data_IF_757465623720
#
_entry.id   IF_757465623720
#
_cell.length_a   1.000
_cell.length_b   1.000
_cell.length_c   1.000
_cell.angle_alpha   90.00
_cell.angle_beta   90.00
_cell.angle_gamma   90.00
#
_symmetry.space_group_name_H-M   'P 1'
#
loop_
_entity.id
_entity.type
_entity.pdbx_description
1 polymer ?
#
# COMPACT_ATOMS: atom_id res chain seq x y z
N UNK A 1 -13.90 -27.09 -5.21
CA UNK A 1 -12.46 -26.91 -5.71
C UNK A 1 -11.65 -27.45 -4.49
N UNK A 2 -10.50 -28.34 -4.45
CA UNK A 2 -9.70 -28.94 -4.27
C UNK A 2 -8.40 -27.68 -3.38
N UNK A 3 -8.40 -26.78 -2.78
CA UNK A 3 -8.00 -26.15 -1.73
C UNK A 3 -6.21 -26.44 -1.58
N UNK A 4 -5.77 -26.98 -2.61
CA UNK A 4 -4.11 -27.43 -2.31
C UNK A 4 -3.67 -26.29 -2.09
N UNK A 5 -3.65 -25.62 -1.07
CA UNK A 5 -2.96 -24.65 -0.10
C UNK A 5 -1.71 -25.03 -0.46
N UNK A 6 -1.51 -23.24 -1.46
CA UNK A 6 0.36 -23.13 -1.96
C UNK A 6 1.08 -22.53 -0.85
N UNK A 7 1.78 -23.70 0.01
CA UNK A 7 2.61 -23.11 1.06
C UNK A 7 3.65 -21.74 1.45
N UNK A 8 4.36 -21.92 0.59
CA UNK A 8 5.32 -21.25 0.14
C UNK A 8 4.75 -19.22 -0.35
N UNK A 9 3.21 -19.67 -0.90
CA UNK A 9 2.60 -18.28 -1.10
C UNK A 9 2.38 -17.85 0.43
N UNK A 10 2.31 -18.34 1.46
CA UNK A 10 2.04 -17.91 2.57
C UNK A 10 3.23 -17.84 3.43
N UNK A 11 4.42 -18.22 3.23
CA UNK A 11 5.80 -17.43 3.56
C UNK A 11 6.08 -15.70 2.67
N UNK A 12 5.89 -16.39 1.87
CA UNK A 12 6.28 -15.23 1.09
C UNK A 12 5.20 -13.96 1.14
N UNK A 13 3.63 -14.40 1.49
CA UNK A 13 2.99 -13.11 2.23
C UNK A 13 2.98 -12.46 3.62
N UNK A 14 3.41 -13.30 4.45
CA UNK A 14 3.84 -13.39 5.58
C UNK A 14 5.19 -12.26 5.38
N UNK A 15 6.38 -12.61 4.63
CA UNK A 15 7.79 -12.26 4.51
C UNK A 15 7.06 -10.45 4.17
N UNK A 16 6.45 -10.38 3.26
CA UNK A 16 6.08 -8.95 2.78
C UNK A 16 5.19 -8.38 3.37
N UNK A 17 3.95 -8.84 4.53
CA UNK A 17 3.58 -8.35 5.63
C UNK A 17 4.62 -7.65 6.32
N UNK A 18 5.81 -8.04 7.24
CA UNK A 18 7.12 -7.83 8.04
C UNK A 18 7.64 -6.63 7.26
N UNK A 19 7.67 -7.18 6.03
CA UNK A 19 8.52 -6.18 5.21
C UNK A 19 8.20 -4.77 5.07
N UNK A 20 6.80 -4.39 4.83
CA UNK A 20 5.83 -3.43 4.91
C UNK A 20 5.71 -2.69 6.51
N UNK A 21 5.44 -4.10 7.37
CA UNK A 21 5.65 -3.61 8.86
C UNK A 21 7.37 -2.64 9.14
N UNK A 22 7.92 -3.31 9.07
CA UNK A 22 9.45 -2.52 9.40
C UNK A 22 9.75 -1.42 8.76
N UNK A 23 9.54 -0.96 7.23
CA UNK A 23 9.49 -0.03 6.51
C UNK A 23 8.61 1.20 7.14
N UNK A 24 7.42 0.86 7.64
CA UNK A 24 6.64 1.86 8.17
C UNK A 24 6.90 2.31 9.54
N UNK A 25 7.62 1.23 11.10
CA UNK A 25 8.15 1.38 11.49
C UNK A 25 9.65 2.54 11.48
N UNK A 26 10.91 2.07 10.70
CA UNK A 26 11.41 2.51 10.50
C UNK A 26 11.76 4.02 10.40
N UNK A 27 10.61 4.37 9.08
CA UNK A 27 10.43 5.70 8.75
C UNK A 27 9.68 6.40 9.67
N UNK A 28 8.49 5.99 10.44
CA UNK A 28 8.15 6.71 11.79
C UNK A 28 9.93 6.95 12.90
N UNK A 29 10.56 5.99 12.86
CA UNK A 29 11.49 6.00 14.16
C UNK A 29 12.49 7.61 13.71
N UNK A 30 13.18 7.30 12.20
CA UNK A 30 13.70 7.63 11.38
C UNK A 30 13.11 9.81 11.48
N UNK A 31 12.05 10.05 11.83
CA UNK A 31 11.15 11.13 11.36
C UNK A 31 10.93 11.71 12.84
N UNK A 32 10.67 10.83 13.54
CA UNK A 32 10.00 11.38 14.73
C UNK A 32 10.98 10.89 16.16
N UNK A 33 12.57 10.37 16.13
CA UNK A 33 13.01 10.40 17.46
C UNK A 33 14.50 10.61 17.22
N UNK A 34 15.33 10.72 15.45
CA UNK A 34 16.67 10.72 15.64
C UNK A 34 16.44 12.19 14.76
N UNK A 35 16.78 13.32 15.69
CA UNK A 35 16.78 15.04 14.91
C UNK A 35 18.15 14.76 14.50
N UNK A 36 19.20 13.86 14.41
CA UNK A 36 20.64 13.84 13.74
C UNK A 36 21.13 13.42 12.75
N UNK A 37 19.97 13.15 12.12
CA UNK A 37 20.65 12.50 10.62
C UNK A 37 21.86 13.49 9.94
N UNK A 38 21.98 14.64 10.57
CA UNK A 38 23.33 15.53 10.33
C UNK A 38 24.39 15.49 11.07
N UNK A 39 24.74 14.46 11.04
CA UNK A 39 25.55 13.66 12.29
C UNK A 39 26.11 12.33 11.73
N UNK A 40 26.74 12.31 10.52
CA UNK A 40 27.41 10.84 10.01
C UNK A 40 27.21 9.74 9.94
N UNK A 41 27.72 8.79 9.70
CA UNK A 41 27.08 7.29 9.40
C UNK A 41 27.50 6.59 10.61
N UNK A 42 26.55 6.77 11.71
CA UNK A 42 25.80 6.56 12.79
C UNK A 42 24.95 5.09 12.76
N UNK A 43 25.43 3.98 13.95
CA UNK A 43 24.99 2.65 13.78
C UNK A 43 23.00 2.87 13.43
N UNK A 44 22.59 3.80 13.72
CA UNK A 44 20.93 4.09 13.52
C UNK A 44 20.73 4.36 11.70
N UNK A 45 21.97 5.35 11.40
CA UNK A 45 21.66 5.20 9.88
C UNK A 45 22.03 3.82 9.16
N UNK A 46 22.57 2.96 9.59
CA UNK A 46 23.34 1.98 8.98
C UNK A 46 21.59 1.48 9.36
N UNK A 47 21.15 0.97 10.43
CA UNK A 47 20.11 0.29 10.56
C UNK A 47 18.79 0.75 9.44
N UNK A 48 18.72 1.88 9.73
CA UNK A 48 17.36 2.17 8.60
C UNK A 48 17.96 2.02 7.24
N UNK A 49 19.62 2.62 6.92
CA UNK A 49 19.12 2.21 5.38
C UNK A 49 19.28 0.67 4.83
N UNK A 50 19.23 -0.33 5.78
CA UNK A 50 19.24 -1.66 5.74
C UNK A 50 17.96 -2.01 5.32
N UNK A 51 16.79 -1.37 6.44
CA UNK A 51 15.75 -1.45 6.49
C UNK A 51 14.75 -1.43 5.12
N UNK A 52 15.52 0.07 4.72
CA UNK A 52 14.10 0.79 3.62
C UNK A 52 14.80 0.18 2.64
N UNK A 53 16.38 -0.40 1.86
CA UNK A 53 16.23 -1.40 1.14
C UNK A 53 16.33 -2.31 0.84
N UNK A 54 16.22 -3.32 2.31
CA UNK A 54 16.20 -4.71 2.07
C UNK A 54 14.84 -4.87 2.15
N UNK A 55 14.17 -4.38 2.89
CA UNK A 55 12.62 -4.86 3.11
C UNK A 55 11.39 -3.80 2.24
N UNK A 56 11.99 -3.28 0.97
CA UNK A 56 11.53 -2.20 0.51
C UNK A 56 10.29 -3.38 -1.11
N UNK A 57 11.26 -4.30 -0.85
CA UNK A 57 10.39 -5.51 -2.13
C UNK A 57 8.72 -6.18 -1.28
N UNK A 58 9.00 -5.73 0.01
CA UNK A 58 7.10 -6.18 0.94
C UNK A 58 6.25 -5.93 -0.15
N UNK A 59 6.49 -4.52 -1.01
CA UNK A 59 5.44 -4.24 -2.05
C UNK A 59 4.91 -5.22 -2.70
N UNK A 60 6.37 -5.15 -3.84
CA UNK A 60 6.55 -5.93 -4.78
C UNK A 60 6.36 -7.40 -4.69
N UNK A 61 6.24 -7.75 -3.70
CA UNK A 61 5.90 -8.68 -3.42
C UNK A 61 4.31 -9.33 -3.29
N UNK A 62 3.87 -8.34 -2.72
CA UNK A 62 1.90 -8.52 -2.51
C UNK A 62 1.44 -8.33 -4.02
N UNK A 63 2.42 -7.16 -5.10
CA UNK A 63 2.00 -7.35 -6.39
C UNK A 63 1.93 -8.26 -7.48
N UNK A 64 3.11 -9.12 -6.75
CA UNK A 64 3.61 -10.50 -7.77
C UNK A 64 2.84 -10.99 -7.11
N UNK A 65 2.78 -11.65 -5.84
CA UNK A 65 1.72 -12.68 -5.26
C UNK A 65 0.24 -12.48 -6.17
N UNK A 66 -0.38 -11.07 -5.85
CA UNK A 66 -1.70 -11.14 -6.73
C UNK A 66 -2.21 -11.30 -8.03
N UNK A 67 -0.63 -11.15 -9.20
CA UNK A 67 -0.67 -11.59 -10.10
C UNK A 67 -0.72 -13.35 -10.32
N UNK A 68 -0.15 -13.77 -9.75
CA UNK A 68 0.31 -15.39 -9.47
C UNK A 68 -0.70 -15.65 -8.98
N UNK A 69 -1.97 -14.99 -8.26
CA UNK A 69 -3.05 -15.69 -8.09
C UNK A 69 -4.38 -15.48 -8.97
N UNK A 70 -4.24 -14.26 -9.50
CA UNK A 70 -5.47 -13.86 -10.44
C UNK A 70 -5.32 -13.95 -11.94
N UNK A 71 -3.85 -13.98 -12.60
CA UNK A 71 -3.82 -14.96 -13.78
C UNK A 71 -3.85 -16.26 -14.32
N UNK A 72 -3.82 -16.54 -15.61
CA UNK A 72 -4.33 -18.05 -16.04
C UNK A 72 -5.67 -18.48 -15.58
N UNK A 73 -6.41 -17.40 -15.30
CA UNK A 73 -8.03 -18.42 -14.81
C UNK A 73 -8.72 -17.65 -15.93
N UNK A 74 -9.52 -18.69 -16.08
CA UNK A 74 -11.24 -18.13 -16.91
C UNK A 74 -11.95 -17.80 -15.97
N UNK A 75 -12.41 -17.08 -15.47
CA UNK A 75 -13.49 -15.89 -14.93
C UNK A 75 -14.46 -14.68 -15.60
N UNK A 76 -15.52 -14.54 -15.26
CA UNK A 76 -16.52 -13.60 -15.62
C UNK A 76 -15.66 -12.28 -15.14
N UNK A 77 -15.26 -10.78 -16.06
CA UNK A 77 -14.97 -9.85 -15.82
C UNK A 77 -16.11 -9.54 -14.37
N UNK A 78 -16.80 -8.96 -15.06
CA UNK A 78 -18.13 -8.22 -14.33
C UNK A 78 -17.86 -9.25 -12.68
N UNK A 79 -18.19 -10.32 -12.60
CA UNK A 79 -18.25 -11.13 -11.44
C UNK A 79 -16.86 -10.46 -10.95
N UNK A 80 -15.87 -10.51 -11.26
CA UNK A 80 -14.35 -10.42 -10.82
C UNK A 80 -14.48 -8.90 -10.12
N UNK A 81 -14.62 -7.43 -10.60
CA UNK A 81 -14.82 -6.61 -10.00
C UNK A 81 -15.33 -6.50 -9.61
N UNK A 82 -16.62 -6.72 -9.60
CA UNK A 82 -18.06 -6.31 -8.21
C UNK A 82 -17.65 -7.58 -6.90
N UNK A 83 -17.13 -8.08 -6.87
CA UNK A 83 -16.12 -9.17 -5.78
C UNK A 83 -14.85 -8.44 -5.57
N UNK A 84 -14.47 -7.75 -5.84
CA UNK A 84 -13.07 -7.64 -5.85
C UNK A 84 -12.40 -5.98 -5.11
N UNK A 85 -13.05 -5.04 -6.24
CA UNK A 85 -13.07 -3.39 -5.81
C UNK A 85 -13.88 -3.10 -4.54
N UNK A 86 -15.05 -3.43 -4.34
CA UNK A 86 -15.45 -2.91 -3.05
C UNK A 86 -14.50 -3.81 -1.94
N UNK A 87 -13.91 -4.43 -2.10
CA UNK A 87 -12.90 -5.03 -1.04
C UNK A 87 -11.83 -3.95 -0.54
N UNK A 88 -11.82 -3.10 -1.48
CA UNK A 88 -10.37 -2.43 -1.59
C UNK A 88 -11.25 -0.54 -0.94
N UNK A 89 -12.13 -0.26 -1.76
CA UNK A 89 -13.40 1.06 -1.70
C UNK A 89 -13.45 0.83 -0.15
N UNK A 90 -14.10 -0.46 0.45
CA UNK A 90 -14.46 -0.50 2.00
C UNK A 90 -14.06 0.11 3.01
N UNK A 91 -12.63 -0.42 2.94
CA UNK A 91 -11.52 0.30 4.05
C UNK A 91 -11.02 1.47 3.50
N UNK A 92 -10.93 1.95 2.09
CA UNK A 92 -10.10 3.20 1.99
C UNK A 92 -10.90 4.09 2.40
N UNK A 93 -12.46 3.81 2.48
CA UNK A 93 -13.90 4.96 2.29
C UNK A 93 -13.50 5.29 4.20
N UNK A 94 -13.50 3.91 5.21
CA UNK A 94 -13.39 3.83 6.37
C UNK A 94 -12.09 4.27 6.71
N UNK A 95 -11.26 4.34 6.31
CA UNK A 95 -9.97 4.46 6.69
C UNK A 95 -10.02 5.98 6.87
N UNK A 96 -10.31 6.64 5.58
CA UNK A 96 -10.43 8.11 5.15
C UNK A 96 -11.40 9.25 6.49
N UNK A 97 -12.40 8.01 6.59
CA UNK A 97 -13.52 8.94 7.96
C UNK A 97 -12.75 8.80 9.10
N UNK A 98 -12.30 7.86 8.98
CA UNK A 98 -11.30 7.42 10.68
C UNK A 98 -10.61 8.34 10.63
N UNK A 99 -9.46 9.00 9.50
CA UNK A 99 -8.86 9.68 9.58
C UNK A 99 -9.19 11.10 10.20
N UNK A 100 -9.83 11.45 9.09
CA UNK A 100 -10.86 12.73 9.28
C UNK A 100 -11.27 12.94 10.39
N UNK A 101 -11.91 12.25 11.30
CA UNK A 101 -12.52 12.28 12.24
C UNK A 101 -11.16 12.29 13.48
N UNK A 102 -10.84 11.59 13.74
CA UNK A 102 -9.04 11.87 14.40
C UNK A 102 -8.71 12.68 14.03
N UNK A 103 -8.12 13.22 13.15
CA UNK A 103 -7.59 14.30 12.54
C UNK A 103 -8.27 15.65 13.54
N UNK A 104 -9.87 15.88 12.96
CA UNK A 104 -10.36 17.16 13.86
C UNK A 104 -10.46 17.19 15.37
N UNK A 105 -11.03 15.80 15.70
CA UNK A 105 -10.91 15.19 17.22
C UNK A 105 -9.55 15.63 18.34
N UNK A 106 -8.61 15.18 17.56
CA UNK A 106 -6.81 14.65 18.36
C UNK A 106 -6.27 16.22 17.68
N UNK A 107 -6.84 17.36 16.60
CA UNK A 107 -6.30 18.38 16.37
C UNK A 107 -5.23 19.06 17.28
N UNK A 108 -5.82 19.44 18.25
CA UNK A 108 -5.38 20.32 19.29
C UNK A 108 -4.47 19.98 20.23
N UNK A 109 -3.95 18.09 20.16
CA UNK A 109 -3.54 17.27 20.96
C UNK A 109 -2.50 17.17 20.12
N UNK A 110 -2.23 16.31 18.72
CA UNK A 110 -1.19 16.28 18.35
C UNK A 110 -0.58 17.25 17.69
N UNK A 111 -1.28 18.44 16.93
CA UNK A 111 -0.54 19.35 16.22
C UNK A 111 -0.18 20.75 17.23
N UNK A 112 0.23 20.88 18.08
CA UNK A 112 0.55 21.94 18.84
C UNK A 112 0.95 23.30 17.78
N UNK A 113 0.26 24.14 17.99
CA UNK A 113 0.07 25.43 17.26
C UNK A 113 -0.09 25.63 15.71
N UNK A 114 -0.56 25.22 15.04
CA UNK A 114 -1.31 24.49 13.90
C UNK A 114 -3.30 25.30 13.92
N UNK A 115 -4.06 26.58 12.95
CA UNK A 115 -4.80 26.99 13.77
C UNK A 115 -5.78 26.06 13.06
N UNK A 116 -6.73 25.91 13.47
CA UNK A 116 -7.90 25.13 12.89
C UNK A 116 -8.42 25.55 11.79
N UNK A 117 -8.90 24.31 10.83
CA UNK A 117 -9.52 24.52 8.93
C UNK A 117 -10.85 25.46 9.51
N UNK A 118 -10.55 26.94 8.63
CA UNK A 118 -11.44 27.77 8.69
C UNK A 118 -12.30 27.33 7.72
N UNK A 119 -12.16 26.61 6.91
CA UNK A 119 -12.86 26.55 5.60
C UNK A 119 -13.02 25.28 5.33
N UNK A 120 -14.34 24.56 4.50
CA UNK A 120 -14.46 23.39 3.96
C UNK A 120 -13.13 22.69 2.75
N UNK A 121 -13.01 24.32 2.14
CA UNK A 121 -11.89 24.12 1.36
C UNK A 121 -10.50 24.14 1.68
N UNK A 122 -10.24 23.98 3.45
CA UNK A 122 -8.83 23.74 3.76
C UNK A 122 -9.08 22.47 4.13
N UNK A 123 -10.01 21.97 4.43
CA UNK A 123 -10.40 20.72 4.59
C UNK A 123 -10.15 19.57 3.34
N UNK A 124 -10.62 20.23 2.56
CA UNK A 124 -10.59 19.50 1.03
C UNK A 124 -8.87 19.47 0.76
N UNK A 125 -8.57 20.89 0.74
CA UNK A 125 -6.70 21.22 0.43
C UNK A 125 -5.86 19.83 1.36
N UNK A 126 -6.34 20.04 2.53
CA UNK A 126 -5.50 18.95 3.31
C UNK A 126 -5.69 17.33 2.94
N UNK A 127 -7.02 16.82 2.32
CA UNK A 127 -7.25 15.54 2.25
C UNK A 127 -6.57 15.20 0.56
N UNK A 128 -6.25 16.20 -0.38
CA UNK A 128 -5.56 16.13 -1.62
C UNK A 128 -4.87 16.63 -1.97
N UNK A 129 -3.72 16.88 -0.75
CA UNK A 129 -2.28 17.60 -0.68
C UNK A 129 -1.18 16.65 -0.36
N UNK A 130 0.15 16.76 -0.82
CA UNK A 130 1.33 15.71 -0.78
C UNK A 130 1.45 15.95 0.90
N UNK A 131 1.07 16.91 2.11
CA UNK A 131 1.18 16.97 3.31
C UNK A 131 -0.06 16.08 3.72
N UNK A 132 -0.90 16.10 3.00
CA UNK A 132 -2.24 15.45 3.57
C UNK A 132 -2.64 13.78 3.89
N UNK A 133 -3.84 13.52 3.80
CA UNK A 133 -4.07 11.66 3.88
C UNK A 133 -3.63 11.27 2.90
N UNK A 134 -3.94 12.13 1.76
CA UNK A 134 -3.93 10.46 0.84
C UNK A 134 -2.45 10.34 0.13
N UNK A 135 -1.44 11.02 0.82
CA UNK A 135 0.22 10.62 0.41
C UNK A 135 0.33 9.08 1.13
N UNK A 136 0.06 8.93 2.29
CA UNK A 136 -0.28 7.33 2.59
C UNK A 136 -0.74 6.63 1.92
N UNK A 137 -1.53 7.23 1.36
CA UNK A 137 -3.01 5.67 0.13
C UNK A 137 -2.32 5.32 -1.14
N UNK A 138 -1.05 5.75 -0.91
CA UNK A 138 -0.73 5.74 -2.55
C UNK A 138 -0.63 4.08 -3.43
N UNK A 139 -0.65 3.02 -2.20
CA UNK A 139 -0.97 1.72 -2.73
C UNK A 139 -2.20 1.26 -2.44
N UNK A 140 -3.19 2.10 -2.29
CA UNK A 140 -5.05 1.76 -2.83
C UNK A 140 -4.99 2.54 -4.34
N UNK A 141 -4.29 3.36 -4.78
CA UNK A 141 -4.13 4.11 -6.60
C UNK A 141 -3.95 2.61 -7.16
N UNK A 142 -2.79 1.95 -6.38
CA UNK A 142 -1.65 1.16 -7.51
C UNK A 142 -2.66 -0.18 -7.47
N UNK A 143 -2.97 -0.94 -6.54
CA UNK A 143 -3.96 -2.53 -5.99
C UNK A 143 -5.42 -1.81 -6.46
N UNK A 144 -6.30 -0.31 -7.28
CA UNK A 144 -6.83 -0.09 -7.55
C UNK A 144 -6.63 -0.55 -9.12
N UNK A 145 -5.49 -0.18 -10.03
CA UNK A 145 -4.97 0.49 -11.02
C UNK A 145 -4.65 -1.37 -11.65
N UNK A 146 -4.19 -1.91 -10.65
CA UNK A 146 -3.93 -3.08 -10.83
C UNK A 146 -4.88 -4.40 -10.83
N UNK A 147 -6.16 -4.27 -10.15
CA UNK A 147 -7.74 -5.07 -10.34
C UNK A 147 -8.30 -4.50 -11.69
N UNK A 148 -8.25 -3.35 -12.00
CA UNK A 148 -8.75 -2.76 -12.94
C UNK A 148 -8.18 -3.04 -14.48
N UNK A 149 -6.54 -3.70 -14.18
CA UNK A 149 -5.84 -3.87 -15.90
C UNK A 149 -5.86 -5.64 -15.41
N UNK A 150 -5.97 -6.45 -14.65
CA UNK A 150 -5.96 -7.75 -14.31
C UNK A 150 -6.97 -8.45 -15.51
N UNK A 151 -7.68 -7.73 -15.80
CA UNK A 151 -8.88 -8.67 -17.04
C UNK A 151 -8.01 -8.52 -18.44
N UNK A 152 -7.89 -6.96 -18.43
CA UNK A 152 -6.82 -7.23 -19.82
C UNK A 152 -5.65 -8.08 -19.57
N UNK A 153 -5.22 -7.97 -18.59
CA UNK A 153 -3.37 -8.99 -18.55
C UNK A 153 -3.90 -10.25 -18.50
N UNK A 154 -5.17 -10.86 -17.70
CA UNK A 154 -5.34 -12.34 -18.01
C UNK A 154 -5.77 -12.70 -19.49
N UNK A 155 -6.23 -11.95 -20.36
CA UNK A 155 -6.87 -12.46 -21.23
C UNK A 155 -6.04 -12.52 -22.30
N UNK A 156 -4.47 -11.35 -22.28
CA UNK A 156 -3.28 -11.76 -23.11
C UNK A 156 -2.51 -12.91 -22.35
N UNK A 157 -2.12 -13.10 -20.87
CA UNK A 157 -1.81 -14.18 -20.58
C UNK A 157 -2.32 -16.11 -21.08
N UNK A 158 -3.55 -15.83 -21.36
CA UNK A 158 -4.43 -17.27 -21.62
C UNK A 158 -4.11 -17.66 -22.90
N UNK A 159 -3.98 -16.13 -24.07
CA UNK A 159 -3.91 -16.72 -25.57
C UNK A 159 -2.73 -16.75 -25.59
N UNK A 160 -1.66 -16.07 -24.96
CA UNK A 160 -0.38 -16.15 -25.34
C UNK A 160 0.39 -17.73 -25.62
N UNK A 161 1.10 -17.53 -26.24
CA UNK A 161 2.25 -18.98 -26.19
C UNK A 161 3.04 -18.62 -24.84
N UNK A 162 4.03 -19.43 -24.75
CA UNK A 162 5.11 -19.46 -23.38
C UNK A 162 6.34 -18.25 -23.86
N UNK A 163 6.51 -17.95 -25.03
CA UNK A 163 7.08 -17.74 -25.64
C UNK A 163 7.16 -16.26 -25.73
N UNK A 164 5.55 -15.80 -26.05
CA UNK A 164 5.27 -14.61 -26.14
C UNK A 164 5.61 -14.18 -24.58
N UNK A 165 4.90 -14.94 -23.51
CA UNK A 165 5.39 -14.56 -22.00
C UNK A 165 6.38 -14.32 -21.65
N UNK A 166 7.45 -15.11 -22.05
CA UNK A 166 9.07 -14.59 -21.42
C UNK A 166 9.57 -13.33 -22.05
N UNK A 167 9.10 -12.60 -22.83
CA UNK A 167 9.36 -11.45 -23.72
C UNK A 167 8.80 -10.25 -23.60
#
# INVERSE_FOLDING_TARGET
MNNNRIVYFDFIRSFAIISVLVIHVSAFTCVSIIPQFDLGPSLNWWIYNFDINFFKCGVDLFLMLTGALLLSRKWNIKSFLIKKIPRIIKPFIFWTVVSLILFLCCYKFLYFNIPPFNSFTEIINFIFTSQGIFTHYWYFWMILGVYLTIPIYNLFVLNASQNELEY
#
